data_IF_386200956503
#
_entry.id   IF_386200956503
#
_cell.length_a   1.000
_cell.length_b   1.000
_cell.length_c   1.000
_cell.angle_alpha   90.00
_cell.angle_beta   90.00
_cell.angle_gamma   90.00
#
_symmetry.space_group_name_H-M   'P 1'
#
loop_
_entity.id
_entity.type
_entity.pdbx_description
1 polymer ?
#
# COMPACT_ATOMS: atom_id res chain seq x y z
N UNK A 1 -20.76 30.41 15.64
CA UNK A 1 -20.01 29.54 15.26
C UNK A 1 -20.16 28.05 15.45
N UNK A 2 -21.01 27.61 15.27
CA UNK A 2 -21.10 25.89 15.42
C UNK A 2 -20.05 25.09 15.37
N UNK A 3 -19.77 24.39 16.20
CA UNK A 3 -18.36 23.80 15.94
C UNK A 3 -18.96 22.44 14.42
N UNK A 4 -18.07 22.74 13.64
CA UNK A 4 -18.89 21.30 12.55
C UNK A 4 -18.38 19.70 13.75
N UNK A 5 -19.48 19.35 13.75
CA UNK A 5 -19.51 17.95 14.15
C UNK A 5 -19.18 16.89 13.27
N UNK A 6 -18.50 16.06 13.96
CA UNK A 6 -18.04 14.74 12.55
C UNK A 6 -18.93 14.36 11.57
N UNK A 7 -20.79 14.23 11.90
CA UNK A 7 -21.31 14.45 10.82
C UNK A 7 -21.38 15.47 9.91
N UNK A 8 -21.02 16.52 10.42
CA UNK A 8 -21.04 17.73 9.57
C UNK A 8 -19.89 17.47 8.42
N UNK A 9 -18.66 17.34 8.79
CA UNK A 9 -17.52 17.12 8.09
C UNK A 9 -17.46 16.19 7.26
N UNK A 10 -18.49 14.35 7.58
CA UNK A 10 -18.78 13.66 6.74
C UNK A 10 -19.97 14.29 5.64
N UNK A 11 -20.78 14.51 6.06
CA UNK A 11 -21.83 15.07 4.77
C UNK A 11 -20.84 15.92 3.88
N UNK A 12 -20.54 16.72 4.75
CA UNK A 12 -19.93 18.25 3.90
C UNK A 12 -18.47 18.48 2.80
N UNK A 13 -17.55 18.05 3.61
CA UNK A 13 -16.10 17.43 3.68
C UNK A 13 -15.48 16.45 3.86
N UNK A 14 -16.10 14.80 3.47
CA UNK A 14 -15.73 13.87 3.63
C UNK A 14 -13.59 13.51 3.19
N UNK A 15 -13.79 13.89 1.91
CA UNK A 15 -12.14 13.91 1.56
C UNK A 15 -11.17 14.47 2.62
N UNK A 16 -11.64 16.15 2.92
CA UNK A 16 -10.94 17.22 3.85
C UNK A 16 -11.31 16.01 5.17
N UNK A 17 -12.14 15.29 5.61
CA UNK A 17 -11.85 14.65 7.04
C UNK A 17 -11.10 13.38 6.95
N UNK A 18 -11.09 12.62 5.94
CA UNK A 18 -10.28 11.15 5.76
C UNK A 18 -8.57 11.81 5.89
N UNK A 19 -8.49 13.01 5.03
CA UNK A 19 -6.90 13.44 4.49
C UNK A 19 -6.22 13.82 6.50
N UNK A 20 -7.30 14.40 7.03
CA UNK A 20 -6.85 14.61 8.48
C UNK A 20 -6.66 13.84 9.15
N UNK A 21 -7.52 12.46 8.73
CA UNK A 21 -7.59 11.23 9.51
C UNK A 21 -6.24 10.28 9.12
N UNK A 22 -5.71 10.79 7.74
CA UNK A 22 -4.58 9.97 7.33
C UNK A 22 -3.21 11.31 8.02
N UNK A 23 -3.00 12.01 8.36
CA UNK A 23 -2.12 12.77 8.49
C UNK A 23 -1.91 13.00 9.95
N UNK A 24 -3.01 12.77 10.86
CA UNK A 24 -2.67 12.51 12.49
C UNK A 24 -2.59 11.35 12.47
N UNK A 25 -3.02 9.69 11.54
CA UNK A 25 -2.28 8.51 12.34
C UNK A 25 -1.11 7.79 11.49
N UNK A 26 -0.04 9.32 10.82
CA UNK A 26 1.14 8.80 10.25
C UNK A 26 1.66 9.82 10.69
N UNK A 27 1.78 10.89 10.07
CA UNK A 27 2.88 11.79 10.06
C UNK A 27 3.50 12.33 11.66
N UNK A 28 2.81 12.48 13.01
CA UNK A 28 3.19 12.11 13.98
C UNK A 28 4.36 11.38 14.54
N UNK A 29 4.26 10.43 13.68
CA UNK A 29 4.86 8.83 14.09
C UNK A 29 6.10 8.58 13.55
N UNK A 30 6.11 8.63 12.42
CA UNK A 30 7.18 8.56 11.42
C UNK A 30 8.77 9.24 11.52
N UNK A 31 8.72 9.90 12.53
CA UNK A 31 9.87 10.51 12.94
C UNK A 31 10.37 9.46 14.40
N UNK A 32 9.18 8.66 15.08
CA UNK A 32 9.69 8.16 16.22
C UNK A 32 10.29 7.15 16.15
N UNK A 33 11.41 6.73 17.08
CA UNK A 33 12.42 5.87 16.67
C UNK A 33 13.16 5.26 15.56
N UNK A 34 13.95 5.04 16.17
CA UNK A 34 15.70 4.26 14.47
C UNK A 34 14.52 3.69 13.49
N UNK A 35 15.74 3.45 12.87
CA UNK A 35 14.89 2.45 11.52
C UNK A 35 14.72 0.76 12.06
N UNK A 36 13.59 0.74 11.86
CA UNK A 36 12.77 -0.88 12.37
C UNK A 36 13.08 -2.15 12.16
N UNK A 37 13.51 -1.75 10.59
CA UNK A 37 14.13 -2.77 9.23
C UNK A 37 14.94 -3.00 8.54
N UNK A 38 16.12 -4.08 7.93
CA UNK A 38 17.27 -3.82 7.41
C UNK A 38 17.05 -3.19 6.61
N UNK A 39 16.25 -3.33 6.09
CA UNK A 39 15.83 -2.63 4.55
C UNK A 39 15.57 -0.77 4.75
N UNK A 40 15.15 -0.43 5.90
CA UNK A 40 15.10 1.10 5.91
C UNK A 40 16.61 1.95 5.98
N UNK A 41 17.56 1.41 6.67
CA UNK A 41 18.84 2.01 6.45
C UNK A 41 19.30 2.12 4.83
N UNK A 42 19.74 0.88 4.34
CA UNK A 42 20.02 0.77 2.78
C UNK A 42 19.43 2.00 2.16
N UNK A 43 17.80 1.87 2.11
CA UNK A 43 17.21 3.25 1.05
C UNK A 43 17.27 4.53 1.72
N UNK A 44 18.01 5.13 2.55
CA UNK A 44 18.17 5.90 3.29
C UNK A 44 19.36 6.40 2.99
N UNK A 45 20.43 5.19 2.82
CA UNK A 45 22.01 5.38 2.74
C UNK A 45 22.23 5.71 1.19
N UNK A 46 21.15 5.68 0.27
CA UNK A 46 21.30 6.20 -1.11
C UNK A 46 20.71 7.47 -1.39
N UNK A 47 20.01 7.82 -0.57
CA UNK A 47 19.69 9.27 -0.15
C UNK A 47 20.52 10.29 0.06
N UNK A 48 21.84 9.78 1.58
CA UNK A 48 22.56 10.33 2.13
C UNK A 48 23.85 10.39 0.94
N UNK A 49 24.25 9.60 0.07
CA UNK A 49 24.66 9.35 -1.33
C UNK A 49 24.53 10.70 -1.65
N UNK A 50 22.98 10.73 -2.34
CA UNK A 50 22.73 11.80 -3.07
C UNK A 50 22.87 13.08 -2.93
N UNK A 51 23.06 13.70 -1.25
CA UNK A 51 23.24 15.05 -0.83
C UNK A 51 24.53 14.81 -0.19
N UNK A 52 25.41 13.91 -0.44
CA UNK A 52 27.15 13.80 0.14
C UNK A 52 27.66 14.17 -1.29
N UNK A 53 27.49 13.77 -2.15
CA UNK A 53 28.12 13.06 -3.55
C UNK A 53 27.69 14.31 -4.44
N UNK A 54 26.63 14.90 -4.47
CA UNK A 54 25.34 15.83 -5.07
C UNK A 54 25.33 14.97 -6.68
N UNK A 55 25.43 13.92 -6.83
CA UNK A 55 24.71 12.78 -8.02
C UNK A 55 23.77 12.08 -7.61
N UNK A 56 22.55 12.87 -7.82
CA UNK A 56 21.12 12.70 -8.21
C UNK A 56 21.08 11.78 -9.22
N UNK A 57 21.94 11.50 -10.51
CA UNK A 57 21.51 10.37 -11.66
C UNK A 57 21.72 9.22 -11.08
N UNK A 58 23.06 8.75 -10.46
CA UNK A 58 23.75 7.22 -10.55
C UNK A 58 23.89 7.05 -8.61
N UNK A 59 23.30 7.46 -7.74
CA UNK A 59 23.76 7.64 -6.52
C UNK A 59 24.48 5.79 -5.99
N UNK A 60 24.72 6.11 -5.14
CA UNK A 60 25.43 4.78 -4.58
C UNK A 60 25.02 4.21 -3.10
N UNK A 61 25.01 3.22 -3.00
CA UNK A 61 24.61 2.16 -2.11
C UNK A 61 26.27 1.97 -0.74
N UNK A 62 25.75 1.72 -0.05
CA UNK A 62 26.77 0.88 0.78
C UNK A 62 27.74 0.06 0.31
N UNK A 63 29.41 0.55 0.54
CA UNK A 63 30.38 -0.42 -0.23
C UNK A 63 30.94 0.61 -1.79
N UNK A 64 29.98 1.24 -1.62
CA UNK A 64 30.72 2.34 -3.25
C UNK A 64 29.69 1.52 -4.56
N UNK A 65 28.74 0.59 -3.71
CA UNK A 65 27.98 -0.03 -5.01
C UNK A 65 26.97 1.01 -5.87
N UNK A 66 26.65 0.68 -6.93
CA UNK A 66 25.75 1.20 -7.63
C UNK A 66 24.26 0.99 -7.06
N UNK A 67 23.47 2.09 -6.69
CA UNK A 67 21.92 1.55 -6.22
C UNK A 67 21.17 1.20 -7.28
N UNK A 68 20.78 -0.49 -7.21
CA UNK A 68 20.29 -0.93 -8.60
C UNK A 68 18.59 -1.42 -8.40
N UNK A 69 18.21 -0.33 -7.59
CA UNK A 69 16.24 0.22 -7.76
C UNK A 69 16.91 1.92 -8.15
N UNK A 70 15.75 2.08 -9.29
CA UNK A 70 15.41 3.64 -9.37
C UNK A 70 15.12 4.37 -8.78
N UNK A 71 15.32 5.64 -9.24
CA UNK A 71 16.00 6.60 -7.93
C UNK A 71 14.51 6.92 -7.29
N UNK A 72 13.24 7.66 -8.44
CA UNK A 72 12.38 8.04 -8.10
C UNK A 72 12.21 8.07 -6.22
N UNK A 73 11.85 7.38 -5.34
CA UNK A 73 12.04 7.34 -4.28
C UNK A 73 12.87 7.78 -3.17
N UNK A 74 14.23 7.78 -4.04
CA UNK A 74 15.45 7.87 -3.27
C UNK A 74 15.50 9.76 -3.60
N UNK A 75 15.29 10.21 -4.74
CA UNK A 75 14.76 11.45 -5.22
C UNK A 75 14.35 12.42 -4.57
N UNK A 76 13.07 11.88 -3.85
CA UNK A 76 11.77 12.56 -2.35
C UNK A 76 12.24 12.42 -1.09
N UNK A 77 13.42 11.09 -0.84
CA UNK A 77 14.19 11.18 0.10
C UNK A 77 14.99 12.24 0.44
N UNK A 78 15.66 12.49 -0.51
CA UNK A 78 16.52 13.52 -0.66
C UNK A 78 16.34 14.68 -0.37
N UNK A 79 15.47 15.15 -1.28
CA UNK A 79 14.74 16.46 -1.47
C UNK A 79 14.04 17.25 -0.43
N UNK A 80 13.09 16.00 0.58
CA UNK A 80 12.64 16.37 1.95
C UNK A 80 13.53 16.86 2.47
N UNK A 81 14.81 15.91 2.67
CA UNK A 81 16.27 16.00 3.46
C UNK A 81 17.00 17.20 3.34
N UNK A 82 16.86 17.60 2.19
CA UNK A 82 17.64 18.44 1.61
C UNK A 82 17.61 20.19 2.74
N UNK A 83 16.54 20.61 2.96
CA UNK A 83 16.62 21.76 3.78
C UNK A 83 17.26 21.76 5.16
N UNK A 84 17.26 20.47 5.22
CA UNK A 84 17.96 20.53 6.91
C UNK A 84 19.70 19.98 6.05
N UNK A 85 19.77 19.23 5.56
CA UNK A 85 21.30 19.25 5.00
C UNK A 85 21.50 17.46 5.43
N UNK A 86 20.59 16.67 6.13
CA UNK A 86 21.07 15.16 6.55
C UNK A 86 19.38 14.20 6.35
N UNK A 87 19.87 13.22 5.99
CA UNK A 87 18.99 12.42 6.00
C UNK A 87 18.29 11.88 7.41
N UNK A 88 17.20 12.07 8.19
CA UNK A 88 16.53 11.62 9.52
C UNK A 88 15.68 10.22 8.89
N UNK A 89 14.99 9.59 10.13
CA UNK A 89 13.81 8.65 9.76
C UNK A 89 12.74 9.37 9.31
N UNK A 90 12.36 10.35 9.95
CA UNK A 90 11.30 11.38 9.22
C UNK A 90 11.42 11.77 8.04
N UNK A 91 12.57 12.73 7.72
CA UNK A 91 12.62 12.72 5.74
C UNK A 91 12.86 11.48 5.25
N UNK A 92 13.05 10.14 5.31
CA UNK A 92 13.32 9.03 4.78
C UNK A 92 11.88 8.47 4.64
N UNK A 93 11.09 8.80 5.97
CA UNK A 93 9.66 8.09 5.82
C UNK A 93 8.53 8.70 4.99
N UNK A 94 8.86 10.28 5.07
CA UNK A 94 8.32 11.32 4.48
C UNK A 94 7.50 10.70 3.34
N UNK A 95 8.64 10.38 2.39
CA UNK A 95 7.58 9.98 0.88
C UNK A 95 6.77 9.25 0.88
N UNK A 96 7.04 7.65 1.82
CA UNK A 96 5.94 6.80 1.70
C UNK A 96 4.47 7.28 2.67
N UNK A 97 4.88 7.90 3.57
CA UNK A 97 3.72 9.21 4.59
C UNK A 97 2.85 9.22 4.07
N UNK A 98 3.33 10.61 2.76
CA UNK A 98 2.68 11.56 2.16
C UNK A 98 2.42 10.49 0.97
N UNK A 99 2.60 9.75 0.16
CA UNK A 99 1.94 8.49 -0.53
C UNK A 99 0.82 7.86 -0.45
N UNK A 100 0.29 7.32 1.30
CA UNK A 100 -0.41 6.76 1.50
C UNK A 100 -1.26 7.37 1.61
N UNK A 101 -1.59 9.37 2.14
CA UNK A 101 -2.04 9.73 2.28
C UNK A 101 -2.72 10.78 0.91
N UNK A 102 -1.92 9.99 -0.49
CA UNK A 102 -2.38 10.51 -1.31
C UNK A 102 -3.26 9.75 -2.15
N UNK A 103 -2.84 8.54 -1.72
CA UNK A 103 -3.62 7.32 -2.07
C UNK A 103 -4.57 7.37 -1.75
N UNK A 104 -4.83 7.22 -0.37
CA UNK A 104 -6.48 7.39 -0.04
C UNK A 104 -7.36 8.13 -0.10
N UNK A 105 -6.82 9.76 -0.14
CA UNK A 105 -7.51 10.51 -0.67
C UNK A 105 -7.98 10.43 -2.08
N UNK A 106 -7.09 9.67 -3.29
CA UNK A 106 -7.61 9.14 -4.62
C UNK A 106 -8.57 7.97 -4.37
N UNK A 107 -8.47 7.39 -3.76
CA UNK A 107 -9.18 5.59 -3.30
C UNK A 107 -10.59 6.39 -3.18
N UNK A 108 -10.97 7.40 -2.11
CA UNK A 108 -11.97 7.96 -1.63
C UNK A 108 -12.81 8.73 -2.43
N UNK A 109 -12.61 9.54 -3.09
CA UNK A 109 -12.77 10.43 -4.64
C UNK A 109 -13.28 9.32 -5.86
N UNK A 110 -12.06 8.73 -6.12
CA UNK A 110 -12.52 7.33 -6.92
C UNK A 110 -13.54 6.88 -7.03
N UNK A 111 -13.85 6.02 -5.50
CA UNK A 111 -15.05 5.45 -5.50
C UNK A 111 -16.05 5.70 -5.28
N UNK A 112 -15.55 7.06 -4.37
CA UNK A 112 -17.17 7.98 -3.88
C UNK A 112 -17.92 8.78 -5.24
N UNK A 113 -17.37 9.01 -6.03
CA UNK A 113 -17.89 9.28 -7.41
C UNK A 113 -18.58 8.28 -8.54
N UNK A 114 -18.10 7.60 -8.21
CA UNK A 114 -18.82 5.52 -9.11
C UNK A 114 -19.34 4.90 -8.53
N UNK A 115 -19.65 4.94 -7.22
CA UNK A 115 -20.52 3.77 -6.19
C UNK A 115 -21.44 4.45 -5.51
N UNK A 116 -22.93 4.15 -6.19
CA UNK A 116 -24.54 4.48 -5.59
C UNK A 116 -24.07 4.31 -4.03
N UNK A 117 -23.63 4.00 -3.26
CA UNK A 117 -23.71 4.06 -1.91
C UNK A 117 -22.24 5.11 -1.35
N UNK A 118 -22.04 6.28 -1.18
CA UNK A 118 -20.91 7.03 -0.91
C UNK A 118 -20.97 6.39 0.72
N UNK A 119 -21.39 6.06 1.04
CA UNK A 119 -20.85 4.73 2.44
C UNK A 119 -20.34 3.52 2.32
N UNK A 120 -20.15 3.07 1.05
CA UNK A 120 -19.16 1.58 0.88
C UNK A 120 -17.96 2.46 0.27
N UNK A 121 -17.71 3.57 0.02
CA UNK A 121 -16.40 4.34 -0.36
C UNK A 121 -15.29 4.30 0.56
N UNK A 122 -16.43 5.55 1.72
CA UNK A 122 -16.07 5.88 2.71
C UNK A 122 -15.29 4.86 3.74
N UNK A 123 -16.37 3.64 3.64
CA UNK A 123 -15.87 2.46 4.34
C UNK A 123 -14.59 1.75 4.52
N UNK A 124 -14.82 1.45 2.97
CA UNK A 124 -13.42 0.65 2.29
C UNK A 124 -12.50 1.46 2.46
N UNK A 125 -12.47 2.91 2.41
CA UNK A 125 -11.14 3.89 2.84
C UNK A 125 -11.20 3.36 4.29
N UNK A 126 -11.76 4.19 4.84
CA UNK A 126 -11.29 3.60 6.41
C UNK A 126 -10.78 2.19 6.31
N UNK A 127 -11.22 0.83 5.66
CA UNK A 127 -10.37 -0.63 6.03
C UNK A 127 -9.27 -0.30 5.43
N UNK A 128 -9.07 0.56 4.36
CA UNK A 128 -7.62 0.75 4.13
C UNK A 128 -6.34 1.55 5.46
N UNK A 129 -6.89 2.25 5.78
CA UNK A 129 -6.02 3.76 6.60
C UNK A 129 -6.15 2.66 7.89
N UNK A 130 -7.02 1.53 8.10
CA UNK A 130 -6.63 0.68 9.62
C UNK A 130 -5.97 -0.39 9.02
N UNK A 131 -5.64 -1.13 8.11
CA UNK A 131 -5.18 -2.08 7.84
C UNK A 131 -3.92 -2.03 7.96
N UNK A 132 -2.84 -3.20 8.74
CA UNK A 132 -1.97 -3.39 9.05
C UNK A 132 -0.72 -3.15 8.26
N UNK A 133 -0.88 -3.86 6.92
CA UNK A 133 0.12 -3.71 5.86
C UNK A 133 0.44 -2.67 5.39
N UNK A 134 -0.81 -1.50 4.80
CA UNK A 134 -0.61 -0.37 4.49
C UNK A 134 -0.43 0.54 5.34
N UNK A 135 -0.85 0.77 6.68
CA UNK A 135 -0.89 1.20 7.24
C UNK A 135 1.15 1.21 8.00
N UNK A 136 1.47 0.13 8.33
CA UNK A 136 3.03 -0.25 8.06
C UNK A 136 3.70 0.22 7.07
N UNK A 137 3.43 0.05 6.04
CA UNK A 137 4.42 0.84 4.52
C UNK A 137 3.91 2.34 4.77
N UNK A 138 3.25 3.06 4.88
CA UNK A 138 2.85 4.48 5.03
C UNK A 138 4.22 4.98 5.94
N UNK A 139 4.53 3.97 7.07
CA UNK A 139 5.70 4.61 8.31
C UNK A 139 7.25 4.04 8.41
N UNK A 140 7.49 3.09 7.16
CA UNK A 140 8.37 2.61 6.60
C UNK A 140 9.98 3.57 5.29
N UNK A 141 10.26 3.61 5.70
CA UNK A 141 11.30 4.14 4.45
C UNK A 141 11.73 3.01 3.31
N UNK A 142 10.51 2.71 2.41
CA UNK A 142 10.72 1.87 1.32
C UNK A 142 9.38 1.93 0.23
N UNK A 143 10.32 1.80 -0.65
CA UNK A 143 9.89 1.93 -2.36
C UNK A 143 8.40 1.75 -2.60
N UNK A 144 7.86 0.88 -1.63
CA UNK A 144 6.66 -0.21 -2.04
C UNK A 144 5.29 0.93 -2.01
N UNK A 145 5.47 1.86 -0.85
CA UNK A 145 3.40 2.42 -0.71
C UNK A 145 4.16 3.34 -1.96
N UNK A 146 5.07 3.93 -2.13
CA UNK A 146 5.06 5.11 -3.40
C UNK A 146 4.45 4.34 -4.86
N UNK A 147 5.32 2.86 -5.06
CA UNK A 147 4.97 2.45 -5.78
C UNK A 147 3.17 1.87 -5.89
N UNK A 148 2.73 1.38 -5.06
CA UNK A 148 1.70 1.19 -4.67
C UNK A 148 0.45 2.33 -5.30
N UNK A 149 1.23 3.83 -4.98
CA UNK A 149 0.40 4.74 -4.88
C UNK A 149 0.61 4.97 -6.75
N UNK A 150 1.58 5.24 -6.99
CA UNK A 150 1.14 5.38 -8.79
C UNK A 150 0.75 4.20 -9.63
N UNK A 151 0.82 3.10 -9.22
CA UNK A 151 0.07 2.02 -9.86
C UNK A 151 -1.57 1.94 -9.65
N UNK A 152 -1.86 2.16 -8.50
CA UNK A 152 -3.45 2.60 -8.11
C UNK A 152 -3.67 3.17 -8.51
N UNK A 153 -3.29 4.91 -8.88
CA UNK A 153 -3.91 6.15 -9.48
C UNK A 153 -3.79 5.92 -10.75
N UNK A 154 -2.80 5.40 -11.47
CA UNK A 154 -2.35 4.81 -12.59
C UNK A 154 -3.66 3.74 -13.22
N UNK A 155 -4.03 2.94 -12.33
CA UNK A 155 -5.20 2.12 -12.87
C UNK A 155 -6.34 2.76 -12.93
N UNK A 156 -6.71 4.13 -11.58
CA UNK A 156 -7.60 4.51 -11.86
C UNK A 156 -7.87 5.73 -12.89
N UNK A 157 -6.86 6.08 -13.38
CA UNK A 157 -6.47 6.86 -14.26
C UNK A 157 -6.80 6.16 -15.99
N UNK A 158 -6.41 4.75 -16.46
CA UNK A 158 -6.55 4.07 -16.96
C UNK A 158 -8.27 3.67 -17.65
N UNK A 159 -8.85 3.45 -16.12
CA UNK A 159 -10.46 3.17 -16.06
C UNK A 159 -10.99 4.32 -16.79
N UNK A 160 -10.86 5.69 -16.36
CA UNK A 160 -11.16 7.08 -16.64
C UNK A 160 -11.11 6.96 -17.99
N UNK A 161 -9.93 6.51 -18.86
CA UNK A 161 -9.62 6.79 -20.13
C UNK A 161 -10.96 5.68 -21.21
N UNK A 162 -11.10 4.42 -20.56
CA UNK A 162 -12.05 3.89 -21.24
C UNK A 162 -13.66 4.30 -20.68
N UNK A 163 -13.60 4.64 -19.61
CA UNK A 163 -14.81 5.24 -18.77
C UNK A 163 -15.91 6.25 -19.82
N UNK A 164 -15.13 7.33 -19.61
CA UNK A 164 -15.11 8.79 -20.38
C UNK A 164 -14.27 9.10 -21.32
N UNK A 165 -13.37 8.33 -21.91
CA UNK A 165 -12.99 8.86 -23.23
C UNK A 165 -12.88 7.81 -24.30
N UNK A 166 -13.44 6.53 -24.17
CA UNK A 166 -13.51 5.69 -25.31
C UNK A 166 -12.86 5.42 -25.42
N UNK A 167 -11.27 5.03 -25.10
CA UNK A 167 -9.92 5.24 -25.41
C UNK A 167 -9.55 6.24 -26.55
N UNK A 168 -10.04 7.21 -26.77
CA UNK A 168 -9.55 8.51 -27.47
C UNK A 168 -8.92 9.39 -26.51
N UNK A 169 -7.44 9.66 -27.43
CA UNK A 169 -6.41 10.77 -27.02
C UNK A 169 -5.88 9.70 -25.65
N UNK A 170 -4.97 9.59 -25.12
CA UNK A 170 -3.59 9.31 -24.27
C UNK A 170 -3.81 10.72 -22.87
N UNK A 171 -4.59 10.42 -21.93
CA UNK A 171 -4.51 11.74 -20.92
C UNK A 171 -3.07 11.51 -20.53
N UNK A 172 -2.47 12.56 -20.43
CA UNK A 172 -1.23 12.98 -20.31
C UNK A 172 -0.38 12.00 -18.46
N UNK A 173 -1.47 11.79 -17.68
CA UNK A 173 -1.29 11.67 -16.60
C UNK A 173 -0.95 10.21 -16.51
N UNK A 174 -1.90 9.54 -18.03
CA UNK A 174 -1.35 8.01 -17.52
C UNK A 174 0.23 7.66 -17.77
N UNK A 175 1.10 8.08 -19.30
CA UNK A 175 2.06 8.12 -19.09
C UNK A 175 3.22 8.83 -18.05
N UNK A 176 2.93 9.33 -17.36
CA UNK A 176 3.18 10.36 -16.02
C UNK A 176 3.31 9.13 -15.18
N UNK A 177 2.50 9.01 -15.16
CA UNK A 177 2.04 8.25 -13.54
C UNK A 177 2.78 6.67 -13.56
N UNK A 178 2.88 5.91 -14.66
CA UNK A 178 3.20 4.51 -15.23
C UNK A 178 4.81 4.91 -15.34
N UNK A 179 5.78 5.61 -15.72
CA UNK A 179 6.71 6.61 -15.95
C UNK A 179 7.44 6.70 -14.59
N UNK A 180 6.58 7.24 -13.28
CA UNK A 180 6.98 7.22 -12.10
C UNK A 180 7.10 6.05 -11.43
N UNK A 181 6.19 5.02 -11.81
CA UNK A 181 5.73 3.65 -11.23
C UNK A 181 7.56 3.03 -11.86
N UNK A 182 7.84 3.01 -12.95
CA UNK A 182 9.04 2.40 -13.07
C UNK A 182 10.49 2.86 -12.93
N UNK A 183 10.45 4.71 -12.03
CA UNK A 183 11.33 5.11 -11.70
C UNK A 183 11.11 5.03 -10.40
N UNK A 184 9.91 3.85 -9.79
CA UNK A 184 10.06 3.35 -8.59
C UNK A 184 10.81 2.35 -8.19
N UNK A 185 10.38 1.40 -9.18
CA UNK A 185 10.62 0.00 -8.96
C UNK A 185 10.88 -0.99 -10.21
N UNK A 186 11.13 -0.20 -11.28
CA UNK A 186 11.39 -0.44 -12.63
C UNK A 186 10.15 -1.24 -13.29
N UNK A 187 10.26 -1.97 -13.95
CA UNK A 187 9.39 -2.10 -15.36
C UNK A 187 8.07 -2.61 -14.75
N UNK A 188 7.78 -3.50 -13.60
CA UNK A 188 6.35 -3.65 -12.80
C UNK A 188 5.81 -2.34 -12.90
N UNK A 189 6.28 -1.39 -13.08
CA UNK A 189 5.68 -0.36 -12.67
C UNK A 189 4.23 0.06 -13.67
N UNK A 190 4.56 -0.16 -15.27
CA UNK A 190 3.90 -0.13 -16.44
C UNK A 190 3.30 -1.25 -16.78
N UNK A 191 4.17 -2.63 -16.72
CA UNK A 191 3.21 -3.96 -17.22
C UNK A 191 2.25 -4.74 -16.08
N UNK A 192 2.64 -4.02 -14.87
CA UNK A 192 1.39 -4.77 -13.85
C UNK A 192 0.16 -3.71 -14.19
N UNK A 193 -0.29 -2.65 -14.45
CA UNK A 193 -1.50 -1.81 -14.77
C UNK A 193 -1.71 -2.05 -16.05
N UNK A 194 -1.08 -2.09 -16.95
CA UNK A 194 -1.32 -2.27 -18.44
C UNK A 194 -1.74 -3.95 -18.49
N UNK A 195 -1.24 -5.06 -17.91
CA UNK A 195 -1.57 -6.58 -17.70
C UNK A 195 -3.16 -6.28 -17.43
N UNK A 196 -3.11 -5.84 -15.92
CA UNK A 196 -5.08 -5.47 -15.23
C UNK A 196 -5.91 -4.84 -16.27
N UNK A 197 -5.48 -3.73 -16.98
CA UNK A 197 -6.02 -2.96 -17.80
C UNK A 197 -6.59 -3.80 -19.39
N UNK A 198 -5.48 -4.43 -19.60
CA UNK A 198 -6.00 -4.84 -20.88
C UNK A 198 -6.78 -6.94 -20.21
N UNK A 199 -6.37 -7.25 -18.98
CA UNK A 199 -7.79 -7.95 -18.92
C UNK A 199 -9.20 -7.37 -18.87
N UNK A 200 -9.08 -6.15 -18.51
CA UNK A 200 -10.48 -5.78 -18.40
C UNK A 200 -11.40 -5.24 -19.57
N UNK A 201 -10.63 -4.62 -20.08
CA UNK A 201 -10.97 -4.23 -21.91
C UNK A 201 -11.62 -6.14 -22.41
N UNK A 202 -10.83 -6.94 -22.09
CA UNK A 202 -11.28 -7.98 -22.30
C UNK A 202 -12.32 -8.36 -22.10
N UNK A 203 -12.84 -8.40 -20.41
CA UNK A 203 -13.68 -8.57 -19.97
C UNK A 203 -15.25 -7.75 -20.20
N UNK A 204 -14.96 -6.65 -20.28
CA UNK A 204 -15.80 -5.50 -21.57
C UNK A 204 -16.38 -6.48 -22.54
N UNK A 205 -15.63 -6.86 -23.53
CA UNK A 205 -16.17 -7.36 -24.65
C UNK A 205 -16.55 -6.49 -25.98
N UNK A 206 -16.47 -5.24 -25.72
CA UNK A 206 -16.52 -3.98 -26.64
C UNK A 206 -15.71 -4.10 -27.68
N UNK A 207 -14.58 -4.06 -27.34
CA UNK A 207 -13.31 -3.75 -27.99
C UNK A 207 -12.98 -5.12 -28.84
N UNK A 208 -12.16 -4.55 -30.29
CA UNK A 208 -11.51 -5.61 -31.03
C UNK A 208 -9.94 -5.89 -30.46
N UNK A 209 -9.41 -7.16 -30.36
CA UNK A 209 -8.52 -6.91 -29.90
C UNK A 209 -7.19 -6.76 -30.43
N UNK A 210 -7.34 -6.31 -31.67
CA UNK A 210 -6.01 -5.52 -32.50
C UNK A 210 -6.74 -3.87 -31.59
N UNK A 211 -7.34 -3.32 -31.44
CA UNK A 211 -7.62 -2.28 -30.41
C UNK A 211 -7.11 -2.57 -29.32
N UNK A 212 -7.73 -3.15 -28.52
CA UNK A 212 -6.54 -3.31 -27.24
C UNK A 212 -5.21 -3.59 -27.05
N UNK A 213 -4.65 -4.46 -28.20
CA UNK A 213 -3.09 -4.36 -28.21
C UNK A 213 -2.62 -3.00 -28.49
N UNK A 214 -2.89 -2.29 -29.85
CA UNK A 214 -2.35 -0.69 -30.13
C UNK A 214 -2.87 0.17 -29.12
N UNK A 215 -3.77 0.02 -28.29
CA UNK A 215 -4.17 0.90 -26.68
C UNK A 215 -2.78 0.50 -25.77
N UNK A 216 -2.44 -0.77 -25.12
CA UNK A 216 -1.43 -1.16 -24.20
C UNK A 216 -0.20 -0.74 -24.95
N UNK A 217 0.04 -1.31 -26.25
CA UNK A 217 1.37 -0.50 -26.82
C UNK A 217 1.53 0.81 -26.63
N UNK A 218 0.79 1.52 -26.90
CA UNK A 218 0.79 3.16 -26.75
C UNK A 218 1.02 3.66 -25.47
N UNK A 219 -0.04 3.43 -24.74
CA UNK A 219 0.04 3.50 -22.94
C UNK A 219 1.68 3.09 -23.04
N UNK A 220 1.65 1.85 -23.06
CA UNK A 220 3.46 1.52 -22.57
C UNK A 220 4.73 2.23 -23.29
N UNK A 221 4.80 2.26 -24.61
CA UNK A 221 5.44 2.93 -25.15
C UNK A 221 5.63 4.83 -24.39
N UNK A 222 4.74 5.07 -24.42
CA UNK A 222 4.58 6.51 -23.86
C UNK A 222 5.10 6.94 -22.28
N UNK A 223 4.63 5.62 -21.58
CA UNK A 223 5.18 5.62 -19.90
C UNK A 223 6.72 5.12 -20.05
N UNK A 224 7.28 4.88 -21.03
CA UNK A 224 8.76 4.66 -20.88
C UNK A 224 9.37 5.73 -21.11
N UNK A 225 9.38 6.98 -21.86
CA UNK A 225 9.54 8.11 -22.31
C UNK A 225 10.42 8.55 -20.78
N UNK A 226 9.93 8.77 -19.96
CA UNK A 226 10.45 9.41 -19.16
C UNK A 226 11.39 8.33 -18.19
N UNK A 227 11.17 7.14 -17.82
CA UNK A 227 11.84 6.52 -17.42
C UNK A 227 13.84 6.34 -18.60
N UNK A 228 13.11 6.07 -19.75
CA UNK A 228 14.33 5.82 -20.93
C UNK A 228 15.59 7.06 -20.34
N UNK A 229 14.93 8.77 -20.00
CA UNK A 229 15.88 9.51 -20.04
C UNK A 229 16.63 9.19 -18.48
N UNK A 230 16.40 8.76 -18.12
CA UNK A 230 17.08 8.12 -16.48
C UNK A 230 18.30 7.32 -16.72
N UNK A 231 17.12 5.89 -17.24
CA UNK A 231 18.24 4.93 -17.58
C UNK A 231 19.48 4.80 -18.56
N UNK A 232 18.94 6.18 -19.76
CA UNK A 232 20.46 6.55 -20.41
C UNK A 232 21.39 7.44 -19.73
N UNK A 233 21.03 8.38 -19.13
CA UNK A 233 21.51 9.07 -18.28
C UNK A 233 22.76 8.37 -17.01
N UNK A 234 22.12 7.06 -16.90
CA UNK A 234 22.36 6.56 -15.53
C UNK A 234 23.50 5.44 -15.75
N UNK A 235 23.31 4.69 -17.22
CA UNK A 235 24.23 4.16 -18.08
C UNK A 235 25.89 4.92 -18.83
N UNK A 236 25.12 6.25 -19.06
CA UNK A 236 26.30 7.42 -19.54
C UNK A 236 27.66 7.51 -18.06
N UNK A 237 26.76 7.06 -17.76
CA UNK A 237 27.72 7.34 -15.66
C UNK A 237 28.10 5.83 -15.58
N UNK A 238 27.50 4.89 -15.58
CA UNK A 238 27.76 3.46 -15.26
C UNK A 238 28.42 2.50 -15.55
N UNK A 239 28.05 2.98 -17.45
CA UNK A 239 28.84 2.38 -18.30
C UNK A 239 28.22 0.35 -18.14
N UNK A 240 28.97 -0.48 -18.70
CA UNK A 240 28.16 -1.62 -19.01
C UNK A 240 28.04 -2.12 -17.38
N UNK A 241 28.68 -1.99 -16.37
CA UNK A 241 28.54 -2.96 -15.32
C UNK A 241 27.03 -1.93 -14.76
N UNK A 242 26.67 -0.93 -14.88
CA UNK A 242 25.68 -0.47 -14.55
C UNK A 242 24.51 -1.41 -15.25
N UNK A 243 24.39 -1.21 -16.28
CA UNK A 243 23.48 -2.34 -16.77
C UNK A 243 23.41 -3.18 -17.04
N UNK A 244 24.53 -4.37 -16.61
CA UNK A 244 24.23 -5.50 -15.85
C UNK A 244 23.59 -5.94 -14.64
N UNK A 245 24.02 -5.00 -13.65
CA UNK A 245 23.35 -4.71 -12.47
C UNK A 245 21.54 -4.41 -12.64
N UNK A 246 21.39 -3.78 -14.05
CA UNK A 246 19.67 -3.40 -13.78
C UNK A 246 19.26 -4.66 -14.82
N UNK A 247 19.79 -5.15 -15.36
CA UNK A 247 19.80 -6.51 -16.57
C UNK A 247 19.31 -7.87 -15.35
N UNK A 248 20.40 -7.63 -14.25
CA UNK A 248 20.63 -8.74 -13.31
C UNK A 248 18.62 -8.59 -12.41
N UNK A 249 19.14 -7.41 -11.67
CA UNK A 249 17.83 -7.12 -11.24
C UNK A 249 16.33 -7.38 -11.63
N UNK A 250 16.50 -6.70 -12.75
CA UNK A 250 15.12 -6.72 -13.62
C UNK A 250 14.30 -7.89 -14.29
N UNK A 251 14.95 -8.55 -14.99
CA UNK A 251 14.97 -9.48 -15.57
C UNK A 251 15.37 -11.11 -15.32
N UNK A 252 17.03 -11.06 -15.09
CA UNK A 252 17.66 -12.56 -14.74
C UNK A 252 16.49 -12.75 -13.14
N UNK A 253 16.30 -12.14 -12.08
CA UNK A 253 15.73 -12.57 -10.79
C UNK A 253 14.49 -12.10 -11.40
N UNK A 254 13.53 -12.26 -12.42
CA UNK A 254 12.37 -12.40 -12.36
C UNK A 254 12.17 -13.68 -13.07
N UNK A 255 13.21 -13.95 -14.10
CA UNK A 255 13.04 -15.66 -14.84
C UNK A 255 14.00 -16.53 -14.45
N UNK A 256 14.40 -16.23 -12.85
CA UNK A 256 14.97 -17.25 -12.45
C UNK A 256 16.69 -17.38 -13.17
N UNK A 257 16.92 -16.43 -14.02
CA UNK A 257 18.67 -17.12 -14.49
C UNK A 257 19.52 -16.52 -13.79
N UNK A 258 20.41 -17.67 -12.94
CA UNK A 258 21.38 -17.55 -12.51
C UNK A 258 22.93 -16.61 -13.17
N UNK A 259 22.84 -15.53 -12.58
CA UNK A 259 23.85 -14.53 -13.29
C UNK A 259 24.85 -14.47 -11.84
N UNK A 260 26.27 -14.17 -12.65
CA UNK A 260 27.51 -13.86 -11.36
C UNK A 260 27.37 -12.70 -10.69
N UNK A 261 26.62 -11.63 -11.18
CA UNK A 261 26.40 -10.43 -10.44
C UNK A 261 24.97 -10.69 -9.65
N UNK A 262 24.24 -11.10 -8.92
CA UNK A 262 23.47 -11.70 -8.23
C UNK A 262 23.88 -12.67 -7.05
N UNK A 263 24.60 -11.81 -6.32
CA UNK A 263 25.97 -12.58 -5.50
C UNK A 263 25.01 -12.47 -3.91
N UNK A 264 23.84 -12.57 -3.95
CA UNK A 264 22.90 -12.45 -2.55
C UNK A 264 21.73 -13.39 -3.44
N UNK A 265 21.78 -14.00 -1.53
CA UNK A 265 20.46 -14.99 -1.30
C UNK A 265 19.21 -14.56 -1.78
N UNK A 266 18.51 -14.92 -3.13
CA UNK A 266 17.36 -14.60 -3.99
C UNK A 266 16.27 -15.03 -2.28
N UNK A 267 16.66 -15.14 -1.59
CA UNK A 267 15.72 -15.53 -0.29
C UNK A 267 14.34 -14.60 -0.14
N UNK A 268 13.13 -15.59 -0.17
CA UNK A 268 12.15 -14.89 -0.16
C UNK A 268 11.64 -16.26 -1.05
N UNK A 269 11.89 -17.75 -1.22
CA UNK A 269 10.81 -18.65 -1.95
C UNK A 269 9.77 -18.66 -1.63
N UNK A 270 8.80 -18.64 -1.97
CA UNK A 270 7.32 -18.57 -0.82
C UNK A 270 6.65 -19.50 -1.78
N UNK A 271 5.81 -20.28 -1.56
CA UNK A 271 4.73 -21.44 -1.72
C UNK A 271 3.76 -20.50 -2.50
N UNK A 272 2.54 -21.10 -3.52
CA UNK A 272 1.25 -20.15 -4.27
C UNK A 272 0.82 -19.94 -2.74
N UNK A 273 0.33 -20.78 -1.49
CA UNK A 273 -0.07 -19.88 -0.41
C UNK A 273 0.30 -18.95 0.17
N UNK A 274 1.31 -18.70 0.53
CA UNK A 274 1.81 -17.39 0.89
C UNK A 274 1.32 -16.03 0.71
N UNK A 275 1.03 -15.59 -0.41
CA UNK A 275 0.46 -14.53 -0.90
C UNK A 275 -1.23 -14.42 -0.62
N UNK A 276 -2.21 -15.49 -0.09
CA UNK A 276 -3.24 -15.39 0.36
C UNK A 276 -3.24 -14.95 1.90
N UNK A 277 -1.85 -16.32 2.19
CA UNK A 277 -1.70 -16.31 3.81
C UNK A 277 -1.48 -14.35 4.25
N UNK A 278 -0.14 -13.63 3.75
CA UNK A 278 0.27 -12.28 3.92
C UNK A 278 -0.74 -11.45 3.38
N UNK A 279 -1.61 -11.49 2.78
CA UNK A 279 -2.76 -10.79 2.12
C UNK A 279 -3.88 -10.68 3.41
N UNK A 280 -4.37 -11.96 4.25
CA UNK A 280 -5.10 -12.19 4.92
C UNK A 280 -4.57 -11.43 6.28
N UNK A 281 -3.07 -11.51 6.28
CA UNK A 281 -2.34 -11.19 8.02
C UNK A 281 -2.41 -9.57 7.65
N UNK A 282 -1.71 -8.74 6.37
CA UNK A 282 -2.06 -7.58 6.02
C UNK A 282 -3.00 -6.80 6.66
N UNK A 283 -4.26 -7.68 5.99
CA UNK A 283 -5.68 -6.98 6.48
C UNK A 283 -6.50 -6.80 8.03
N UNK A 284 -5.43 -7.35 8.78
CA UNK A 284 -5.76 -7.33 10.13
C UNK A 284 -6.31 -6.23 10.27
N UNK A 285 -7.42 -5.57 11.27
CA UNK A 285 -8.23 -6.59 11.96
C UNK A 285 -9.37 -7.31 10.72
N UNK A 286 -9.59 -6.41 9.78
CA UNK A 286 -10.69 -7.07 9.19
C UNK A 286 -10.59 -8.48 8.37
N UNK A 287 -9.89 -9.10 8.63
CA UNK A 287 -9.94 -10.56 7.82
C UNK A 287 -9.97 -11.11 9.00
N UNK A 288 -10.33 -10.49 10.24
CA UNK A 288 -10.68 -11.35 11.39
C UNK A 288 -12.32 -11.18 11.52
N UNK A 289 -12.43 -9.86 11.64
CA UNK A 289 -13.85 -9.63 10.96
C UNK A 289 -14.49 -10.53 10.15
N UNK A 290 -14.13 -10.90 8.86
CA UNK A 290 -14.49 -11.53 7.88
C UNK A 290 -14.66 -12.87 8.14
N UNK A 291 -13.82 -13.25 8.66
CA UNK A 291 -13.63 -15.37 9.48
C UNK A 291 -14.99 -14.91 10.48
N UNK A 292 -14.33 -14.21 11.04
CA UNK A 292 -16.12 -13.85 12.68
C UNK A 292 -17.34 -14.09 12.06
N UNK A 293 -17.75 -13.00 10.86
CA UNK A 293 -18.55 -13.17 10.29
C UNK A 293 -19.35 -14.69 9.44
N UNK A 294 -18.35 -15.42 9.66
CA UNK A 294 -19.00 -16.36 8.96
C UNK A 294 -19.29 -17.39 9.76
N UNK A 295 -19.32 -17.37 10.97
CA UNK A 295 -19.53 -17.86 12.02
C UNK A 295 -21.39 -17.68 12.26
N UNK A 296 -22.02 -18.85 11.97
CA UNK A 296 -23.23 -19.23 11.96
C UNK A 296 -24.06 -18.57 10.47
N UNK A 297 -23.09 -18.52 9.96
CA UNK A 297 -24.12 -18.62 8.43
C UNK A 297 -24.35 -19.99 8.46
N UNK A 298 -25.80 -20.23 8.04
CA UNK A 298 -26.77 -21.33 7.43
C UNK A 298 -26.54 -21.51 6.02
N UNK A 299 -25.36 -22.39 5.88
CA UNK A 299 -25.20 -22.74 4.23
C UNK A 299 -26.08 -23.82 3.72
N UNK A 300 -27.33 -23.44 2.88
CA UNK A 300 -27.73 -24.20 2.00
C UNK A 300 -27.13 -25.87 1.09
N UNK A 301 -27.59 -26.05 1.25
CA UNK A 301 -26.77 -27.17 -0.35
C UNK A 301 -27.48 -26.56 -1.60
N UNK A 302 -26.34 -26.03 -2.56
CA UNK A 302 -26.92 -26.10 -3.45
C UNK A 302 -27.47 -27.06 -4.29
N UNK A 303 -29.00 -26.25 -4.70
CA UNK A 303 -29.98 -27.01 -5.37
C UNK A 303 -30.02 -27.27 -6.99
N UNK A 304 -28.80 -26.17 -7.54
CA UNK A 304 -28.64 -26.43 -8.93
C UNK A 304 -27.02 -27.18 -9.44
N UNK A 305 -26.65 -27.70 -9.76
CA UNK A 305 -25.87 -27.97 -10.78
C UNK A 305 -24.54 -27.79 -11.03
N UNK A 306 -23.04 -27.62 -10.49
CA UNK A 306 -21.99 -26.79 -10.36
C UNK A 306 -21.90 -25.94 -10.99
N UNK A 307 -22.01 -26.99 -12.85
CA UNK A 307 -22.11 -26.16 -14.09
C UNK A 307 -22.98 -25.17 -14.56
N UNK A 308 -24.27 -24.93 -13.69
CA UNK A 308 -24.96 -24.35 -14.14
C UNK A 308 -24.91 -23.20 -12.48
N UNK A 309 -24.29 -23.43 -11.56
CA UNK A 309 -23.50 -22.28 -10.55
C UNK A 309 -22.28 -21.68 -11.36
N UNK A 310 -21.91 -22.34 -11.81
CA UNK A 310 -19.99 -21.46 -12.66
C UNK A 310 -20.92 -20.68 -13.71
N UNK A 311 -22.12 -20.88 -14.81
CA UNK A 311 -22.56 -20.34 -15.43
C UNK A 311 -23.02 -18.97 -15.39
N UNK A 312 -24.37 -18.95 -14.03
CA UNK A 312 -24.79 -18.27 -13.85
C UNK A 312 -24.08 -16.55 -12.80
N UNK A 313 -22.85 -17.29 -12.01
CA UNK A 313 -21.43 -16.55 -11.60
C UNK A 313 -21.19 -15.83 -12.78
N UNK A 314 -20.38 -16.62 -14.02
CA UNK A 314 -20.14 -15.98 -14.85
C UNK A 314 -20.89 -14.81 -15.79
N UNK A 315 -21.93 -14.59 -15.43
CA UNK A 315 -23.22 -13.96 -16.13
C UNK A 315 -23.42 -12.68 -15.14
N UNK A 316 -23.27 -13.09 -13.88
CA UNK A 316 -23.64 -11.69 -12.80
C UNK A 316 -22.20 -10.85 -12.69
N UNK A 317 -21.14 -12.01 -12.94
CA UNK A 317 -19.70 -10.64 -13.08
C UNK A 317 -19.63 -10.07 -14.30
N UNK A 318 -20.00 -10.62 -15.42
CA UNK A 318 -20.35 -9.41 -16.55
C UNK A 318 -21.57 -8.81 -16.78
N UNK A 319 -22.29 -9.04 -16.11
CA UNK A 319 -23.24 -7.73 -15.63
C UNK A 319 -23.24 -7.12 -14.75
N UNK A 320 -22.03 -7.13 -14.14
CA UNK A 320 -21.99 -6.11 -13.01
C UNK A 320 -21.38 -4.86 -13.30
N UNK A 321 -21.65 -3.79 -12.31
CA UNK A 321 -21.38 -2.81 -12.43
C UNK A 321 -19.60 -2.28 -13.24
N UNK A 322 -19.48 -1.44 -13.85
CA UNK A 322 -18.20 -0.94 -14.59
C UNK A 322 -17.12 -1.38 -13.64
N UNK A 323 -17.41 -0.36 -12.51
CA UNK A 323 -16.70 0.19 -10.94
C UNK A 323 -16.05 -1.28 -10.60
N UNK A 324 -17.10 -1.98 -10.39
CA UNK A 324 -17.23 -3.39 -10.04
C UNK A 324 -16.22 -4.68 -10.36
N UNK A 325 -16.88 -4.10 -12.35
CA UNK A 325 -16.03 -5.61 -12.59
C UNK A 325 -14.67 -4.91 -12.77
N UNK A 326 -13.89 -3.84 -12.67
CA UNK A 326 -12.59 -3.35 -12.84
C UNK A 326 -12.15 -3.59 -11.52
N UNK A 327 -12.54 -3.35 -10.63
CA UNK A 327 -12.13 -3.75 -8.99
C UNK A 327 -11.44 -5.05 -8.80
N UNK A 328 -12.71 -6.01 -9.15
CA UNK A 328 -12.73 -7.39 -9.49
C UNK A 328 -11.60 -7.85 -10.41
N UNK A 329 -11.48 -7.21 -11.54
CA UNK A 329 -10.20 -7.37 -12.01
C UNK A 329 -8.82 -7.26 -11.61
N UNK A 330 -8.82 -5.99 -11.18
CA UNK A 330 -7.65 -5.72 -10.36
C UNK A 330 -7.01 -6.18 -9.48
N UNK A 331 -7.97 -6.93 -8.76
CA UNK A 331 -7.87 -7.29 -7.74
C UNK A 331 -7.25 -8.84 -8.08
N UNK A 332 -7.85 -9.77 -8.91
CA UNK A 332 -7.37 -11.29 -9.68
C UNK A 332 -6.33 -10.91 -10.04
N UNK A 333 -5.91 -10.02 -10.80
CA UNK A 333 -5.46 -9.26 -12.20
C UNK A 333 -3.69 -9.57 -11.14
N UNK A 334 -3.95 -8.68 -10.15
CA UNK A 334 -2.34 -8.81 -9.45
C UNK A 334 -2.40 -9.65 -8.56
N UNK A 335 -3.31 -10.37 -8.09
CA UNK A 335 -2.62 -11.67 -7.10
C UNK A 335 -2.50 -12.69 -8.32
N UNK A 336 -2.70 -12.60 -9.27
CA UNK A 336 -2.26 -13.72 -10.40
C UNK A 336 -0.90 -13.22 -10.80
N UNK A 337 -0.86 -11.79 -11.48
CA UNK A 337 0.69 -11.56 -11.20
C UNK A 337 1.68 -11.84 -10.43
N UNK A 338 1.11 -11.45 -8.92
CA UNK A 338 2.62 -11.99 -7.92
C UNK A 338 2.33 -13.30 -7.98
N UNK A 339 1.48 -13.87 -8.02
CA UNK A 339 1.78 -15.56 -7.89
C UNK A 339 2.58 -16.55 -9.07
N UNK A 340 3.53 -15.28 -9.83
CA UNK A 340 3.88 -16.47 -11.23
C UNK A 340 5.38 -16.35 -10.17
N UNK A 341 5.78 -15.38 -10.13
CA UNK A 341 7.56 -15.51 -9.38
C UNK A 341 7.39 -16.18 -7.94
N UNK A 342 8.49 -16.93 -7.96
CA UNK A 342 9.02 -17.81 -7.04
C UNK A 342 9.37 -16.54 -5.49
N UNK A 343 9.97 -15.58 -6.20
CA UNK A 343 9.94 -14.45 -4.89
C UNK A 343 8.93 -13.61 -4.36
N UNK A 344 8.65 -13.98 -3.79
CA UNK A 344 6.63 -13.32 -3.15
C UNK A 344 7.66 -12.51 -1.73
N UNK A 345 6.98 -10.86 -1.79
CA UNK A 345 6.73 -10.48 -0.34
C UNK A 345 5.02 -9.90 -0.39
N UNK A 346 5.10 -9.87 1.04
CA UNK A 346 3.61 -8.89 1.37
C UNK A 346 3.17 -7.82 1.00
N UNK A 347 4.79 -7.15 0.66
CA UNK A 347 4.39 -5.66 0.49
C UNK A 347 4.23 -5.70 -1.20
N UNK A 348 4.24 -6.64 -2.43
CA UNK A 348 3.91 -6.39 -3.35
C UNK A 348 2.51 -6.43 -3.90
N UNK A 349 1.62 -7.16 -2.85
CA UNK A 349 0.41 -7.11 -2.95
C UNK A 349 -0.78 -5.89 -2.84
N UNK A 350 0.32 -4.66 -2.51
CA UNK A 350 -0.45 -3.92 -1.92
C UNK A 350 -1.33 -2.82 -2.72
N UNK A 351 -0.93 -3.00 -4.06
CA UNK A 351 -1.94 -2.20 -5.27
C UNK A 351 -3.37 -3.45 -5.09
N UNK A 352 -3.14 -4.50 -4.69
CA UNK A 352 -4.50 -5.30 -4.46
C UNK A 352 -5.66 -4.23 -3.74
N UNK A 353 -4.89 -3.98 -2.81
CA UNK A 353 -5.89 -3.68 -0.93
C UNK A 353 -7.16 -2.98 -1.45
N UNK A 354 -6.83 -1.85 -1.75
CA UNK A 354 -8.21 -0.83 -2.84
C UNK A 354 -9.47 -1.46 -2.99
N UNK A 355 -8.71 -2.42 -3.88
CA UNK A 355 -9.90 -3.48 -4.51
C UNK A 355 -10.63 -4.47 -3.32
N UNK A 356 -9.74 -5.12 -2.15
CA UNK A 356 -10.02 -5.77 -1.26
C UNK A 356 -11.08 -5.22 -0.46
N UNK A 357 -10.65 -3.86 0.07
CA UNK A 357 -11.56 -3.13 0.82
C UNK A 357 -12.64 -2.95 0.08
N UNK A 358 -12.67 -2.56 -1.31
CA UNK A 358 -14.34 -1.67 -1.63
C UNK A 358 -15.51 -3.18 -1.68
N UNK A 359 -14.73 -4.60 -2.13
CA UNK A 359 -15.70 -5.69 -1.66
C UNK A 359 -15.96 -6.08 -0.29
N UNK A 360 -14.80 -5.80 0.67
CA UNK A 360 -15.18 -6.02 1.99
C UNK A 360 -16.10 -4.86 2.80
N UNK A 361 -15.98 -3.74 1.95
CA UNK A 361 -16.83 -2.58 2.53
C UNK A 361 -18.07 -3.48 2.19
N UNK A 362 -18.30 -2.76 1.16
CA UNK A 362 -20.01 -4.33 0.66
C UNK A 362 -20.48 -4.79 1.52
N UNK A 363 -19.07 -6.06 1.91
CA UNK A 363 -20.11 -7.35 2.62
C UNK A 363 -20.01 -6.98 4.18
N UNK A 364 -19.14 -5.67 4.80
CA UNK A 364 -19.60 -5.32 6.33
C UNK A 364 -20.72 -4.41 6.35
N UNK A 365 -20.82 -3.71 5.43
CA UNK A 365 -22.31 -3.20 5.45
C UNK A 365 -23.97 -3.89 5.32
N UNK A 366 -23.65 -5.04 4.38
CA UNK A 366 -24.31 -6.13 4.23
C UNK A 366 -24.47 -6.83 6.06
N UNK A 367 -23.53 -7.24 6.33
CA UNK A 367 -23.51 -7.83 7.86
C UNK A 367 -23.90 -6.93 8.62
N UNK A 368 -23.63 -5.70 8.58
CA UNK A 368 -24.70 -4.61 9.80
C UNK A 368 -26.10 -4.57 9.87
N UNK A 369 -26.46 -4.38 8.10
CA UNK A 369 -27.54 -4.25 8.21
C UNK A 369 -28.64 -5.22 8.66
N UNK A 370 -28.14 -6.79 8.10
CA UNK A 370 -28.92 -8.04 8.55
C UNK A 370 -28.24 -9.15 9.64
N UNK A 371 -27.11 -8.52 10.12
CA UNK A 371 -26.78 -9.06 11.16
C UNK A 371 -26.03 -8.25 12.27
N UNK A 372 -26.81 -7.40 12.80
CA UNK A 372 -26.33 -6.72 13.42
C UNK A 372 -25.44 -7.02 14.68
N UNK A 373 -25.58 -8.20 15.79
CA UNK A 373 -25.54 -9.14 16.75
C UNK A 373 -23.92 -9.17 16.28
N UNK A 374 -23.81 -9.56 15.09
CA UNK A 374 -22.02 -10.24 14.65
C UNK A 374 -21.58 -8.68 14.70
N UNK A 375 -21.43 -7.58 14.48
CA UNK A 375 -20.85 -6.46 14.16
C UNK A 375 -20.49 -6.10 15.89
N UNK A 376 -21.83 -5.79 16.30
CA UNK A 376 -21.60 -5.55 18.12
C UNK A 376 -20.53 -6.16 18.78
N UNK A 377 -20.77 -7.63 18.68
CA UNK A 377 -19.85 -8.73 19.19
C UNK A 377 -18.34 -8.46 18.72
N UNK A 378 -17.89 -7.81 17.34
CA UNK A 378 -16.60 -7.41 17.19
C UNK A 378 -16.44 -6.32 17.37
N UNK A 379 -17.18 -5.51 17.18
CA UNK A 379 -16.72 -4.14 17.78
C UNK A 379 -16.39 -4.11 19.75
N UNK A 380 -17.35 -5.20 20.41
CA UNK A 380 -16.88 -5.73 21.55
C UNK A 380 -15.58 -6.19 21.75
N UNK A 381 -15.16 -7.38 21.00
CA UNK A 381 -13.70 -7.93 20.70
C UNK A 381 -12.49 -7.17 20.57
N UNK A 382 -13.21 -6.47 19.68
CA UNK A 382 -11.58 -5.37 18.83
C UNK A 382 -11.46 -4.01 20.14
N UNK A 383 -12.53 -3.67 20.83
CA UNK A 383 -12.34 -2.40 22.18
C UNK A 383 -11.72 -3.35 23.16
N UNK A 384 -11.92 -4.32 23.31
CA UNK A 384 -11.38 -5.49 24.57
C UNK A 384 -10.22 -5.45 24.20
N UNK A 385 -9.19 -5.66 22.83
CA UNK A 385 -7.61 -6.18 22.21
C UNK A 385 -7.26 -4.79 22.64
N UNK A 386 -8.25 -3.59 22.10
CA UNK A 386 -7.43 -2.44 22.71
C UNK A 386 -7.11 -1.46 23.50
N UNK A 387 -7.88 -2.40 24.17
CA UNK A 387 -8.19 -2.02 25.94
C UNK A 387 -7.07 -2.47 26.67
N UNK A 388 -7.22 -3.48 26.25
CA UNK A 388 -5.52 -4.54 26.87
C UNK A 388 -4.43 -4.06 26.47
N UNK A 389 -4.43 -3.84 24.96
CA UNK A 389 -3.17 -2.86 25.03
C UNK A 389 -2.87 -2.11 24.98
N UNK A 390 -3.40 -0.72 25.47
CA UNK A 390 -3.56 0.26 26.80
C UNK A 390 -2.99 0.13 27.51
N UNK A 391 -3.90 -0.73 28.19
CA UNK A 391 -2.92 -1.07 29.53
C UNK A 391 -1.69 -1.45 29.77
N UNK A 392 -1.49 -2.74 29.05
CA UNK A 392 -0.18 -3.13 29.07
C UNK A 392 0.52 -1.79 28.68
N UNK A 393 0.35 -1.08 27.71
CA UNK A 393 1.23 0.44 27.23
C UNK A 393 1.23 1.39 28.88
N UNK A 394 0.09 2.02 29.51
CA UNK A 394 0.33 1.90 30.53
C UNK A 394 1.25 1.17 31.77
N UNK A 395 0.56 0.15 31.62
CA UNK A 395 1.90 -0.70 32.71
C UNK A 395 3.53 -0.77 32.43
N UNK A 396 3.73 -0.41 30.87
CA UNK A 396 5.02 -0.53 31.05
C UNK A 396 5.33 1.19 31.54
N UNK A 397 4.33 2.09 31.12
CA UNK A 397 4.77 3.76 31.45
C UNK A 397 4.82 3.97 32.58
N UNK A 398 4.35 3.29 33.60
CA UNK A 398 4.51 3.14 35.00
C UNK A 398 5.42 2.26 35.56
N UNK A 399 6.49 1.81 35.05
CA UNK A 399 7.63 0.87 34.75
C UNK A 399 7.54 -0.02 36.01
N UNK A 400 6.04 -0.58 35.60
CA UNK A 400 5.48 -2.01 36.49
C UNK A 400 5.64 -3.09 35.92
N UNK A 401 5.85 -2.93 34.48
CA UNK A 401 5.61 -4.57 33.13
C UNK A 401 7.33 -3.98 32.63
N UNK A 402 8.01 -5.19 32.20
CA UNK A 402 9.41 -4.80 31.78
C UNK A 402 9.15 -5.46 30.60
N UNK A 403 8.72 -5.06 29.38
CA UNK A 403 8.43 -5.66 27.98
C UNK A 403 9.66 -6.36 27.79
N UNK A 404 10.93 -6.13 27.84
CA UNK A 404 11.84 -6.46 27.25
C UNK A 404 12.23 -7.86 28.26
N UNK A 405 12.15 -7.92 29.66
CA UNK A 405 12.38 -9.31 30.00
C UNK A 405 11.59 -10.53 30.14
N UNK A 406 10.30 -9.58 29.81
CA UNK A 406 9.08 -10.77 29.59
C UNK A 406 9.50 -11.65 28.34
N UNK A 407 9.66 -10.58 27.09
CA UNK A 407 10.28 -11.13 25.91
C UNK A 407 11.46 -12.53 25.64
N UNK A 408 12.74 -11.81 26.57
CA UNK A 408 13.52 -12.44 26.77
C UNK A 408 13.41 -13.61 26.94
N UNK A 409 12.61 -13.89 28.10
CA UNK A 409 12.21 -15.59 27.75
C UNK A 409 11.64 -16.59 27.19
N UNK A 410 11.13 -15.82 26.55
CA UNK A 410 10.24 -16.51 24.97
C UNK A 410 11.10 -16.47 23.67
N UNK A 411 11.70 -15.67 23.31
CA UNK A 411 13.36 -15.50 22.58
C UNK A 411 14.31 -14.85 22.75
N UNK A 412 15.26 -15.36 22.25
CA UNK A 412 16.64 -15.05 22.09
C UNK A 412 16.81 -14.30 20.79
N UNK A 413 15.88 -14.20 20.21
CA UNK A 413 16.11 -13.34 18.76
C UNK A 413 16.03 -11.84 18.89
N UNK A 414 18.20 -11.27 18.74
CA UNK A 414 18.32 -10.28 18.77
C UNK A 414 17.46 -9.06 18.48
N UNK A 415 16.98 -9.09 16.75
CA UNK A 415 16.14 -8.51 16.31
C UNK A 415 14.71 -8.01 17.10
N UNK A 416 14.19 -8.96 17.59
CA UNK A 416 12.67 -8.99 18.14
C UNK A 416 13.12 -8.18 19.88
N UNK A 417 14.12 -8.67 20.34
CA UNK A 417 14.67 -7.91 21.56
C UNK A 417 15.15 -6.61 21.24
N UNK A 418 15.70 -6.41 20.44
CA UNK A 418 16.20 -5.10 19.87
C UNK A 418 14.44 -3.97 19.49
N UNK A 419 13.67 -4.62 19.16
CA UNK A 419 12.79 -4.06 18.42
C UNK A 419 11.62 -3.70 19.84
N UNK A 420 11.66 -4.80 20.69
CA UNK A 420 11.01 -4.50 21.87
C UNK A 420 11.42 -3.43 23.25
N UNK A 421 13.20 -3.31 22.58
CA UNK A 421 13.47 -2.33 23.50
C UNK A 421 13.47 -0.73 22.81
N UNK A 422 13.34 -0.68 21.58
CA UNK A 422 13.16 0.46 20.97
C UNK A 422 12.02 0.75 21.54
N UNK A 423 10.40 -0.18 21.08
CA UNK A 423 9.52 0.30 21.48
C UNK A 423 9.23 0.96 23.20
N UNK A 424 9.64 -0.05 23.63
CA UNK A 424 9.55 0.29 24.97
C UNK A 424 10.63 1.74 25.67
N UNK A 425 11.54 2.27 24.74
CA UNK A 425 12.30 3.35 25.16
C UNK A 425 11.15 4.71 24.84
N UNK A 426 10.85 4.15 23.16
CA UNK A 426 9.93 5.70 23.05
C UNK A 426 8.82 5.55 23.89
N UNK A 427 7.62 4.83 24.19
CA UNK A 427 7.12 4.61 24.97
C UNK A 427 7.45 5.51 26.99
N UNK A 428 8.40 4.99 27.58
CA UNK A 428 9.09 5.55 28.52
C UNK A 428 9.53 7.12 28.59
N UNK A 429 10.36 7.21 27.49
CA UNK A 429 10.70 8.35 27.15
C UNK A 429 10.19 9.34 25.97
N UNK A 430 9.25 9.44 25.99
CA UNK A 430 7.96 10.38 24.60
C UNK A 430 9.36 11.59 24.09
N UNK A 431 9.04 11.45 23.09
CA UNK A 431 9.90 13.03 22.44
C UNK A 431 8.70 14.12 22.99
N UNK A 432 9.05 15.42 23.00
CA UNK A 432 8.06 16.14 22.99
C UNK A 432 7.22 16.73 22.10
N UNK A 433 7.75 16.48 20.84
CA UNK A 433 6.89 16.18 19.85
C UNK A 433 5.55 15.18 20.06
N UNK A 434 5.65 14.41 20.30
CA UNK A 434 4.71 13.41 20.60
C UNK A 434 3.65 13.71 21.77
N UNK A 435 4.45 14.15 22.75
CA UNK A 435 3.28 14.91 23.81
C UNK A 435 2.52 15.89 23.49
N UNK A 436 3.18 16.71 22.27
CA UNK A 436 2.66 17.80 21.92
C UNK A 436 0.93 17.29 21.35
N UNK A 437 1.64 16.37 20.65
CA UNK A 437 0.26 16.12 19.39
C UNK A 437 -0.73 15.04 20.24
N UNK A 438 -0.20 14.42 21.28
CA UNK A 438 -1.13 13.66 22.49
C UNK A 438 -2.12 14.61 22.93
N UNK A 439 -1.38 15.41 23.30
CA UNK A 439 -2.30 16.68 24.08
C UNK A 439 -3.17 17.55 23.17
N UNK A 440 -2.62 17.68 21.89
CA UNK A 440 -3.72 18.50 20.78
C UNK A 440 -4.73 17.50 20.47
N UNK A 441 -4.58 15.88 20.46
CA UNK A 441 -5.22 15.03 20.31
C UNK A 441 -6.62 14.87 21.37
N UNK A 442 -6.52 14.82 22.36
CA UNK A 442 -7.22 15.06 23.71
C UNK A 442 -8.16 16.17 23.67
N UNK A 443 -7.18 17.58 23.41
CA UNK A 443 -7.99 18.56 23.32
C UNK A 443 -8.83 18.73 22.09
N UNK A 444 -8.96 17.93 21.25
CA UNK A 444 -9.70 17.91 19.56
C UNK A 444 -10.83 16.72 20.55
N UNK A 445 -10.35 16.02 20.55
CA UNK A 445 -11.70 14.72 20.81
C UNK A 445 -12.46 14.66 22.46
N UNK A 446 -11.82 15.65 23.11
CA UNK A 446 -12.53 15.82 24.50
C UNK A 446 -14.29 16.78 24.51
N UNK A 447 -14.30 17.91 23.77
CA UNK A 447 -15.73 18.44 23.40
C UNK A 447 -16.62 17.56 22.75
N UNK A 448 -16.47 16.15 21.80
CA UNK A 448 -16.78 15.90 21.68
C UNK A 448 -17.52 14.51 21.78
N UNK A 449 -17.13 13.95 23.01
CA UNK A 449 -17.93 13.55 24.03
C UNK A 449 -18.93 13.76 25.07
N UNK A 450 -19.11 14.64 25.01
CA UNK A 450 -20.19 15.91 25.66
C UNK A 450 -21.49 15.77 25.25
N UNK A 451 -21.74 14.91 24.24
CA UNK A 451 -23.22 15.00 24.02
C UNK A 451 -23.65 13.65 23.50
#
# INVERSE_FOLDING_TARGET
MRTPTLQYLYLQKPVTMMVVICIISVLPWIGLGDFSTKGEPREAAVAISMLETGNWVLPQSYANEFAFKPPMAHWLMAAFSYPQGYVSEFTSRLPSALAFITLIGFVLVFFGKRIVKFQEAFIATLLLVTCVEIHRAAMTTRVDMLLTTFIVIGLFQLYRWEDKLELKGLPIFIPLLLGCAVLTKGPVGVVLPLFVFGIYLLMLGQYSYLTIFKTLLYAGISSLFLPMLWYTAAWKQGGDEFLNVVLAENFARFLHLNTPEISYDLGHENGVWYNFMTLAAGFIPWTIFFFFSLFGLKLSKPEQPIKEILKNTWKRIRSMEKVRLFSLVALIGILFFYSIPSSKRSVYLMPAYPFIALFLAQYALYITEYRTKVTRVFAAFLASVVSVVMIAILLTVFGIIDPVGIVGQYTQNASTLDMVRMVSKVLVHPSTLTICITVSYTHLTLPTIRL
#
